data_IF_901665659961
#
_entry.id   IF_901665659961
#
_cell.length_a   1.000
_cell.length_b   1.000
_cell.length_c   1.000
_cell.angle_alpha   90.00
_cell.angle_beta   90.00
_cell.angle_gamma   90.00
#
_symmetry.space_group_name_H-M   'P 1'
#
loop_
_entity.id
_entity.type
_entity.pdbx_description
1 polymer ?
#
# COMPACT_ATOMS: atom_id res chain seq x y z
N UNK A 1 -0.87 0.96 -21.15
CA UNK A 1 -1.25 -0.37 -21.92
C UNK A 1 -2.70 -1.24 -21.06
N UNK A 2 -3.72 -1.83 -22.21
CA UNK A 2 -4.71 -2.36 -21.23
C UNK A 2 -4.49 -3.57 -20.73
N UNK A 3 -4.43 -3.79 -19.39
CA UNK A 3 -4.60 -5.25 -18.84
C UNK A 3 -5.50 -6.36 -18.95
N UNK A 4 -4.74 -7.25 -19.59
CA UNK A 4 -6.03 -8.81 -19.79
C UNK A 4 -6.17 -9.37 -18.79
N UNK A 5 -7.00 -8.93 -17.74
CA UNK A 5 -7.15 -9.81 -16.59
C UNK A 5 -7.73 -11.44 -16.94
N UNK A 6 -8.08 -11.70 -18.70
CA UNK A 6 -8.45 -13.39 -18.37
C UNK A 6 -6.93 -14.16 -18.64
N UNK A 7 -5.97 -13.36 -18.51
CA UNK A 7 -4.41 -14.00 -19.18
C UNK A 7 -3.89 -13.88 -17.87
N UNK A 8 -4.39 -13.31 -16.67
CA UNK A 8 -3.35 -13.75 -15.34
C UNK A 8 -3.00 -14.95 -15.37
N UNK A 9 -1.85 -15.37 -14.09
CA UNK A 9 -1.52 -16.51 -13.88
C UNK A 9 -1.70 -16.97 -12.89
N UNK A 10 -1.49 -18.42 -12.62
CA UNK A 10 -2.00 -18.92 -11.29
C UNK A 10 -1.29 -18.72 -10.58
N UNK A 11 -1.00 -17.09 -10.06
CA UNK A 11 0.32 -16.47 -9.45
C UNK A 11 -0.38 -15.83 -7.86
N UNK A 12 -0.26 -16.29 -6.68
CA UNK A 12 -0.21 -15.31 -5.52
C UNK A 12 1.27 -14.62 -5.18
N UNK A 13 0.57 -13.33 -4.53
CA UNK A 13 1.98 -12.33 -4.02
C UNK A 13 1.81 -11.46 -3.28
N UNK A 14 2.82 -11.65 -2.42
CA UNK A 14 2.94 -10.98 -1.27
C UNK A 14 3.96 -9.51 -1.61
N UNK A 15 3.61 -8.51 -0.87
CA UNK A 15 5.00 -7.39 -1.46
C UNK A 15 4.82 -6.59 -0.32
N UNK A 16 6.12 -6.27 0.58
CA UNK A 16 6.38 -5.68 2.06
C UNK A 16 7.46 -6.08 2.53
N UNK A 17 7.74 -5.04 3.69
CA UNK A 17 8.55 -5.85 4.66
C UNK A 17 8.41 -7.48 4.93
N UNK A 18 9.40 -8.39 5.08
CA UNK A 18 9.02 -9.81 5.57
C UNK A 18 9.53 -10.30 6.86
N UNK A 19 8.29 -9.25 7.93
CA UNK A 19 8.40 -9.13 9.26
C UNK A 19 6.47 -9.09 9.62
N UNK A 20 7.02 -9.62 11.06
CA UNK A 20 5.44 -10.16 11.98
C UNK A 20 4.99 -9.00 11.63
N UNK A 21 5.08 -7.70 11.84
CA UNK A 21 4.31 -6.13 11.18
C UNK A 21 3.41 -5.98 10.15
N UNK A 22 4.11 -6.62 9.11
CA UNK A 22 3.20 -6.28 8.29
C UNK A 22 2.47 -8.24 7.29
N UNK A 23 2.77 -8.91 8.41
CA UNK A 23 2.21 -10.30 8.74
C UNK A 23 2.67 -11.66 8.01
N UNK A 24 3.92 -11.58 7.25
CA UNK A 24 4.80 -12.08 6.65
C UNK A 24 4.57 -13.55 6.98
N UNK A 25 5.14 -13.85 8.25
CA UNK A 25 4.39 -15.17 8.89
C UNK A 25 3.26 -15.49 9.07
N UNK A 26 2.17 -14.97 8.96
CA UNK A 26 0.16 -15.38 8.41
C UNK A 26 0.43 -15.93 7.56
N UNK A 27 1.29 -14.44 6.13
CA UNK A 27 0.87 -15.30 4.37
C UNK A 27 1.88 -16.72 4.50
N UNK A 28 2.88 -17.13 4.91
CA UNK A 28 4.04 -18.18 4.77
C UNK A 28 3.22 -19.18 5.36
N UNK A 29 2.53 -19.30 6.69
CA UNK A 29 1.88 -20.36 7.34
C UNK A 29 0.89 -20.50 6.05
N UNK A 30 0.01 -19.60 5.84
CA UNK A 30 -1.13 -19.81 4.40
C UNK A 30 -0.35 -20.35 3.48
N UNK A 31 0.54 -19.99 2.50
CA UNK A 31 0.74 -19.55 1.03
C UNK A 31 1.58 -21.30 1.50
N UNK A 32 1.95 -21.84 1.95
CA UNK A 32 3.17 -23.52 2.28
C UNK A 32 1.53 -24.55 1.66
N UNK A 33 0.49 -24.43 2.86
CA UNK A 33 -0.51 -25.13 2.70
C UNK A 33 -1.25 -25.00 1.51
N UNK A 34 -1.09 -23.52 0.89
CA UNK A 34 -1.92 -23.30 -0.56
C UNK A 34 -1.41 -23.90 -1.96
N UNK A 35 0.06 -24.05 -1.35
CA UNK A 35 1.26 -24.70 -1.84
C UNK A 35 1.44 -26.20 -2.43
N UNK A 36 1.09 -27.03 -1.14
CA UNK A 36 1.06 -27.65 -0.77
C UNK A 36 -0.09 -28.61 -1.87
N UNK A 37 -1.79 -28.08 -1.60
CA UNK A 37 -3.06 -28.65 -1.73
C UNK A 37 -3.15 -28.22 -3.43
N UNK A 38 -2.56 -27.11 -4.06
CA UNK A 38 -2.55 -26.99 -5.71
C UNK A 38 -1.34 -27.10 -6.39
N UNK A 39 -1.16 -27.97 -7.32
CA UNK A 39 0.18 -28.07 -7.35
C UNK A 39 0.40 -26.82 -8.32
N UNK A 40 -0.16 -26.14 -8.96
CA UNK A 40 -0.58 -25.54 -10.34
C UNK A 40 -0.13 -24.16 -9.90
N UNK A 41 -0.29 -23.87 -8.61
CA UNK A 41 0.09 -22.45 -8.07
C UNK A 41 1.21 -22.29 -7.56
N UNK A 42 1.68 -20.62 -8.25
CA UNK A 42 3.01 -20.25 -7.97
C UNK A 42 2.60 -19.47 -6.50
N UNK A 43 3.84 -19.01 -5.93
CA UNK A 43 3.88 -17.47 -4.94
C UNK A 43 5.21 -16.60 -5.37
N UNK A 44 5.01 -15.62 -4.92
CA UNK A 44 6.60 -14.76 -5.09
C UNK A 44 6.12 -13.73 -4.08
N UNK A 45 6.74 -13.57 -3.83
CA UNK A 45 7.39 -12.43 -2.66
C UNK A 45 9.12 -11.75 -2.89
N UNK A 46 7.90 -10.16 -2.60
CA UNK A 46 9.36 -9.13 -2.88
C UNK A 46 8.55 -8.18 -1.62
N UNK A 47 10.12 -8.05 -1.39
CA UNK A 47 10.38 -7.26 0.02
C UNK A 47 11.75 -7.94 0.91
N UNK A 48 12.07 -7.29 2.01
CA UNK A 48 13.27 -7.67 2.58
C UNK A 48 13.12 -7.19 3.95
N UNK A 49 13.80 -7.70 5.28
CA UNK A 49 13.97 -7.39 6.69
C UNK A 49 15.11 -8.16 6.60
N UNK A 50 15.77 -6.93 7.38
CA UNK A 50 17.08 -7.83 7.97
C UNK A 50 17.25 -7.55 9.75
N UNK A 51 16.09 -7.39 10.00
CA UNK A 51 15.90 -7.10 11.61
C UNK A 51 15.13 -8.28 12.26
N UNK A 52 14.22 -8.97 11.27
CA UNK A 52 13.44 -10.38 11.70
C UNK A 52 14.07 -11.86 10.75
N UNK A 53 14.27 -12.84 10.61
CA UNK A 53 14.45 -13.54 10.00
C UNK A 53 13.19 -14.38 9.73
N UNK A 54 12.56 -14.35 9.22
CA UNK A 54 11.45 -15.31 9.02
C UNK A 54 11.39 -15.89 7.09
N UNK A 55 11.31 -17.14 7.18
CA UNK A 55 11.76 -17.57 5.81
C UNK A 55 10.80 -18.69 6.09
N UNK A 56 10.34 -19.12 4.71
CA UNK A 56 9.51 -20.02 4.37
C UNK A 56 10.10 -20.41 3.51
N UNK A 57 10.59 -21.69 3.12
CA UNK A 57 10.67 -23.03 1.93
C UNK A 57 9.55 -23.71 1.50
N UNK A 58 9.37 -23.42 -0.37
CA UNK A 58 8.39 -24.15 -0.75
C UNK A 58 9.04 -24.22 -2.27
N UNK A 59 8.88 -25.37 -2.83
CA UNK A 59 9.64 -25.01 -4.90
C UNK A 59 8.99 -24.66 -5.32
N UNK A 60 8.01 -23.65 -5.18
CA UNK A 60 7.03 -23.01 -5.76
C UNK A 60 6.94 -21.83 -4.87
N UNK A 61 7.38 -21.16 -3.96
CA UNK A 61 7.60 -19.99 -2.91
C UNK A 61 9.05 -19.28 -3.31
N UNK A 62 8.80 -18.20 -4.74
CA UNK A 62 10.05 -17.70 -4.92
C UNK A 62 10.09 -16.39 -4.03
N UNK A 63 11.23 -16.07 -3.70
CA UNK A 63 11.38 -14.61 -2.58
C UNK A 63 12.45 -14.05 -3.50
N UNK A 64 12.45 -12.87 -4.04
CA UNK A 64 12.55 -12.51 -5.22
C UNK A 64 13.49 -11.00 -4.58
N UNK A 65 13.64 -10.84 -3.13
CA UNK A 65 13.58 -9.97 -2.64
C UNK A 65 13.54 -8.49 -2.66
N UNK A 66 14.48 -7.41 -2.62
CA UNK A 66 13.87 -6.05 -2.96
C UNK A 66 13.76 -5.84 -4.61
N UNK A 67 12.82 -5.23 -4.67
CA UNK A 67 12.71 -4.96 -6.67
C UNK A 67 11.82 -3.34 -6.93
N UNK A 68 12.37 -2.87 -7.91
CA UNK A 68 12.10 -1.69 -8.25
C UNK A 68 10.36 -1.79 -8.31
N UNK A 69 9.69 -0.73 -8.00
CA UNK A 69 8.60 -0.15 -8.05
C UNK A 69 7.51 -0.82 -9.52
N UNK A 70 9.29 -0.29 -10.45
CA UNK A 70 8.21 -0.56 -12.03
C UNK A 70 8.41 -1.97 -11.84
N UNK A 71 9.37 -2.97 -11.74
CA UNK A 71 9.23 -4.37 -11.61
C UNK A 71 8.28 -5.23 -10.70
N UNK A 72 7.49 -4.05 -9.87
CA UNK A 72 6.71 -4.73 -8.33
C UNK A 72 5.03 -4.43 -9.41
N UNK A 73 5.12 -3.73 -10.02
CA UNK A 73 3.96 -3.40 -10.99
C UNK A 73 3.88 -4.45 -12.01
N UNK A 74 4.86 -4.64 -12.90
CA UNK A 74 4.71 -5.62 -13.84
C UNK A 74 4.39 -7.23 -13.28
N UNK A 75 4.55 -7.59 -12.05
CA UNK A 75 4.08 -8.67 -11.53
C UNK A 75 2.65 -8.48 -11.48
N UNK A 76 2.17 -7.44 -10.81
CA UNK A 76 0.90 -7.48 -10.53
C UNK A 76 0.10 -7.49 -11.47
N UNK A 77 0.90 -7.21 -12.92
CA UNK A 77 0.12 -7.15 -14.33
C UNK A 77 -0.10 -8.93 -14.77
N UNK A 78 0.53 -9.84 -14.16
CA UNK A 78 0.28 -10.63 -13.89
C UNK A 78 -0.18 -11.83 -12.92
N UNK A 79 -0.55 -11.34 -11.17
CA UNK A 79 -0.81 -12.41 -9.94
C UNK A 79 -2.15 -12.38 -10.40
N UNK A 80 -3.02 -13.09 -10.30
CA UNK A 80 -4.65 -13.94 -9.89
C UNK A 80 -4.73 -12.98 -8.81
N UNK A 81 -3.94 -13.93 -7.39
CA UNK A 81 -4.51 -12.96 -6.29
C UNK A 81 -3.07 -12.51 -5.17
N UNK A 82 -3.74 -10.96 -4.42
CA UNK A 82 -2.70 -10.80 -3.73
C UNK A 82 -2.77 -10.52 -2.18
N UNK A 83 -2.12 -10.32 -1.60
CA UNK A 83 -2.25 -10.51 -0.20
C UNK A 83 -1.23 -9.59 0.46
N UNK A 84 -2.26 -8.27 1.27
CA UNK A 84 -1.17 -7.41 1.97
C UNK A 84 -2.39 -7.75 3.60
N UNK A 85 -1.78 -8.40 4.37
CA UNK A 85 -2.56 -8.77 5.61
C UNK A 85 -1.80 -8.16 6.68
N UNK A 86 -1.31 -6.87 6.94
CA UNK A 86 -0.88 -6.24 8.15
C UNK A 86 -1.62 -6.43 9.29
N UNK A 87 -0.44 -6.56 10.16
CA UNK A 87 -1.13 -6.46 11.36
C UNK A 87 -0.86 -4.87 12.28
N UNK A 88 0.00 -3.67 11.51
CA UNK A 88 0.25 -2.68 11.42
C UNK A 88 -1.05 -1.77 10.91
N UNK A 89 -1.43 -0.71 11.21
CA UNK A 89 -2.72 0.47 11.07
C UNK A 89 -1.60 1.02 9.63
N UNK A 90 -1.93 0.87 9.18
CA UNK A 90 -1.09 1.20 7.53
C UNK A 90 -1.80 2.65 7.22
N UNK A 91 -1.44 3.98 7.10
CA UNK A 91 -1.56 4.49 7.07
C UNK A 91 -2.07 5.01 6.17
N UNK A 92 -2.21 4.23 4.71
CA UNK A 92 -2.49 3.99 3.56
C UNK A 92 -2.52 2.50 2.81
N UNK A 93 -1.44 2.37 2.23
CA UNK A 93 -1.42 0.80 1.84
C UNK A 93 -1.21 0.76 0.16
N UNK A 94 0.04 1.24 0.19
CA UNK A 94 0.09 1.62 -1.52
C UNK A 94 0.38 0.20 -2.02
N UNK A 95 0.89 -0.88 -1.88
CA UNK A 95 0.82 -2.12 -2.14
C UNK A 95 -0.34 -2.75 -2.84
N UNK A 96 -1.63 -2.56 -1.91
CA UNK A 96 -2.74 -3.36 -1.84
C UNK A 96 -3.46 -2.28 -3.00
N UNK A 97 -3.24 -0.77 -2.78
CA UNK A 97 -3.66 0.16 -4.01
C UNK A 97 -2.81 -0.19 -5.65
N UNK A 98 -1.95 -0.83 -5.57
CA UNK A 98 -1.06 -0.90 -6.80
C UNK A 98 -1.51 -1.97 -7.22
N UNK A 99 -1.79 -2.88 -6.63
CA UNK A 99 -2.35 -4.74 -6.69
C UNK A 99 -3.87 -4.45 -7.51
N UNK A 100 -4.85 -3.54 -6.75
CA UNK A 100 -6.49 -3.49 -7.20
C UNK A 100 -6.23 -2.65 -8.46
N UNK A 101 -5.38 -1.95 -8.48
CA UNK A 101 -5.03 -1.06 -9.85
C UNK A 101 -4.88 -1.85 -11.41
N UNK A 102 -4.13 -2.79 -10.59
CA UNK A 102 -3.84 -4.14 -11.64
C UNK A 102 -5.34 -5.02 -11.76
N UNK A 103 -5.93 -5.28 -10.64
CA UNK A 103 -6.45 -6.18 -11.27
C UNK A 103 -6.25 -7.51 -10.26
N UNK A 104 -5.59 -7.36 -9.78
CA UNK A 104 -5.51 -8.57 -8.96
C UNK A 104 -6.32 -9.02 -7.85
N UNK A 105 -7.04 -10.04 -7.08
CA UNK A 105 -8.00 -10.32 -6.44
C UNK A 105 -7.40 -9.85 -4.74
N UNK A 106 -7.56 -8.99 -4.67
CA UNK A 106 -6.64 -8.96 -2.99
C UNK A 106 -7.10 -9.20 -2.38
N UNK A 107 -6.56 -9.54 -1.24
CA UNK A 107 -6.73 -9.90 0.46
C UNK A 107 -6.08 -9.23 1.19
N UNK A 108 -7.18 -8.47 2.09
CA UNK A 108 -6.44 -7.42 2.60
C UNK A 108 -7.00 -7.49 4.40
N UNK A 109 -5.99 -7.82 5.35
CA UNK A 109 -6.38 -7.35 6.69
C UNK A 109 -7.42 -5.69 7.04
N UNK A 110 -8.40 -5.89 7.68
CA UNK A 110 -9.27 -4.46 8.20
C UNK A 110 -8.13 -3.90 9.24
N UNK A 111 -6.79 -3.19 8.72
CA UNK A 111 -5.89 -2.23 9.23
C UNK A 111 -5.38 -1.06 9.01
N UNK A 112 -5.73 0.26 9.51
CA UNK A 112 -5.69 1.54 9.34
C UNK A 112 -6.16 1.82 8.01
N UNK A 113 -5.58 2.53 6.78
CA UNK A 113 -6.45 2.85 5.47
C UNK A 113 -5.98 1.79 4.67
N UNK A 114 -5.90 0.23 5.05
CA UNK A 114 -6.12 -0.81 3.83
C UNK A 114 -7.33 -0.83 3.35
N UNK A 115 -8.25 -0.82 4.43
CA UNK A 115 -9.59 -0.88 3.33
C UNK A 115 -10.19 0.36 2.33
N UNK A 116 -9.77 1.53 2.36
CA UNK A 116 -9.61 2.80 1.04
C UNK A 116 -9.09 2.05 0.34
N UNK A 117 -7.99 1.31 0.18
CA UNK A 117 -7.26 0.99 -0.81
C UNK A 117 -8.14 -0.03 -1.73
N UNK A 118 -9.07 -0.81 -1.75
CA UNK A 118 -9.49 -1.80 -2.52
C UNK A 118 -10.63 -1.20 -2.92
N UNK A 119 -11.26 -1.42 -4.17
CA UNK A 119 -13.03 -1.21 -4.39
C UNK A 119 -13.49 -2.60 -4.67
N UNK A 120 -12.88 -3.46 -5.06
CA UNK A 120 -13.48 -4.74 -5.17
C UNK A 120 -12.36 -5.73 -4.72
N UNK A 121 -12.60 -6.46 -3.59
CA UNK A 121 -11.63 -7.70 -2.95
C UNK A 121 -11.94 -8.18 -1.60
N UNK A 122 -11.40 -8.77 -0.98
CA UNK A 122 -11.74 -9.51 0.64
C UNK A 122 -11.12 -8.47 1.53
N UNK A 123 -11.68 -8.40 2.37
CA UNK A 123 -11.54 -7.96 3.89
C UNK A 123 -11.10 -9.41 4.67
N UNK A 124 -10.36 -9.29 5.19
CA UNK A 124 -10.12 -10.96 6.16
C UNK A 124 -11.06 -10.41 7.37
N UNK A 125 -11.87 -10.96 8.10
CA UNK A 125 -13.10 -10.97 9.40
C UNK A 125 -11.75 -11.43 10.53
N UNK A 126 -10.66 -12.58 10.60
CA UNK A 126 -10.26 -12.73 11.41
C UNK A 126 -8.65 -12.71 10.90
N UNK A 127 -7.55 -12.19 11.07
CA UNK A 127 -6.21 -12.18 10.74
C UNK A 127 -5.13 -12.88 11.67
N UNK A 128 -5.49 -14.06 10.73
CA UNK A 128 -5.09 -15.45 11.19
C UNK A 128 -4.24 -15.89 9.53
N UNK A 129 -3.21 -16.89 9.64
CA UNK A 129 -2.94 -18.20 8.98
C UNK A 129 -4.32 -18.96 8.30
N UNK A 130 -5.03 -19.14 8.88
CA UNK A 130 -6.26 -19.99 8.93
C UNK A 130 -7.10 -19.10 7.52
N UNK A 131 -7.22 -17.92 8.27
CA UNK A 131 -8.33 -17.36 7.60
C UNK A 131 -7.95 -16.73 6.43
N UNK A 132 -6.36 -16.28 5.80
CA UNK A 132 -6.09 -16.01 4.84
C UNK A 132 -5.85 -17.08 4.02
N UNK A 133 -5.56 -18.77 4.08
CA UNK A 133 -5.73 -19.48 3.81
C UNK A 133 -7.20 -20.19 3.14
N UNK A 134 -8.28 -19.98 3.91
CA UNK A 134 -9.53 -20.18 3.43
C UNK A 134 -10.17 -18.96 2.50
N UNK A 135 -9.27 -17.95 2.67
CA UNK A 135 -9.92 -16.87 1.49
C UNK A 135 -9.31 -17.34 0.31
N UNK A 136 -7.73 -17.62 0.40
CA UNK A 136 -7.32 -17.96 -0.87
C UNK A 136 -7.24 -19.22 -1.64
N UNK A 137 -8.16 -20.35 -0.92
CA UNK A 137 -8.58 -21.58 -1.37
C UNK A 137 -9.65 -21.36 -1.80
N UNK A 138 -10.81 -20.27 -1.49
CA UNK A 138 -12.23 -20.04 -2.05
C UNK A 138 -12.08 -19.62 -3.13
N UNK A 139 -11.57 -18.90 -3.58
CA UNK A 139 -10.86 -18.00 -4.30
C UNK A 139 -10.59 -18.99 -5.71
N UNK A 140 -9.32 -20.09 -5.25
CA UNK A 140 -8.60 -20.72 -6.16
C UNK A 140 -9.98 -21.67 -6.93
N UNK A 141 -10.52 -22.23 -5.92
CA UNK A 141 -12.02 -23.24 -5.92
C UNK A 141 -13.08 -22.74 -7.11
N UNK A 142 -13.25 -21.27 -6.99
CA UNK A 142 -14.33 -20.50 -7.38
C UNK A 142 -13.81 -19.64 -8.52
N UNK A 143 -13.26 -20.22 -9.21
CA UNK A 143 -12.92 -19.39 -10.84
C UNK A 143 -13.76 -18.02 -11.24
N UNK A 144 -15.16 -18.69 -11.33
CA UNK A 144 -15.99 -17.81 -11.20
C UNK A 144 -15.46 -15.99 -10.63
N UNK A 145 -15.64 -16.34 -9.56
CA UNK A 145 -15.63 -15.30 -8.08
C UNK A 145 -14.46 -14.73 -8.63
N UNK A 146 -13.32 -15.18 -8.75
CA UNK A 146 -11.99 -14.66 -8.95
C UNK A 146 -11.84 -13.99 -9.82
N UNK A 147 -12.34 -14.48 -11.09
CA UNK A 147 -12.28 -13.48 -11.98
C UNK A 147 -13.58 -12.24 -12.00
N UNK A 148 -14.64 -12.46 -11.55
CA UNK A 148 -15.36 -11.38 -11.36
C UNK A 148 -14.75 -10.20 -10.19
N UNK A 149 -14.06 -10.58 -9.21
CA UNK A 149 -13.52 -9.93 -8.36
C UNK A 149 -11.70 -9.20 -9.19
N UNK A 150 -11.22 -9.73 -9.61
CA UNK A 150 -10.20 -9.15 -10.92
C UNK A 150 -11.26 -7.78 -11.48
N UNK A 151 -11.94 -8.58 -12.87
CA UNK A 151 -12.33 -7.64 -13.38
C UNK A 151 -13.34 -6.27 -12.75
N UNK A 152 -13.80 -6.59 -11.50
CA UNK A 152 -14.12 -5.50 -10.86
C UNK A 152 -13.03 -4.46 -10.27
N UNK A 153 -12.54 -5.35 -10.09
CA UNK A 153 -11.31 -4.87 -9.34
C UNK A 153 -10.28 -3.52 -10.56
N UNK A 154 -10.12 -3.96 -11.26
CA UNK A 154 -9.36 -3.11 -12.71
C UNK A 154 -10.65 -2.21 -13.23
N UNK A 155 -11.82 -2.60 -13.22
CA UNK A 155 -12.96 -1.69 -13.92
C UNK A 155 -13.36 -0.69 -12.96
N UNK A 156 -13.28 -0.58 -11.76
CA UNK A 156 -14.19 -0.03 -11.03
C UNK A 156 -12.79 0.94 -10.33
N UNK A 157 -11.52 0.45 -10.06
CA UNK A 157 -10.48 1.27 -9.71
C UNK A 157 -10.73 2.73 -10.35
N UNK A 158 -10.50 3.90 -9.22
CA UNK A 158 -10.96 5.22 -9.09
C UNK A 158 -9.96 5.89 -8.39
N UNK A 159 -9.28 5.44 -7.54
CA UNK A 159 -8.01 6.21 -6.35
C UNK A 159 -6.81 6.18 -7.56
N UNK A 160 -6.56 7.09 -8.88
CA UNK A 160 -5.98 7.42 -9.73
C UNK A 160 -5.16 8.74 -9.22
N UNK A 161 -4.04 9.28 -9.67
CA UNK A 161 -3.89 10.39 -9.49
C UNK A 161 -3.97 11.95 -10.04
N UNK A 162 -5.55 11.53 -10.81
CA UNK A 162 -6.48 12.36 -11.57
C UNK A 162 -7.83 12.89 -10.46
N UNK A 163 -7.94 11.71 -9.81
CA UNK A 163 -9.04 12.14 -8.97
C UNK A 163 -9.15 12.41 -7.22
N UNK A 164 -7.45 12.05 -7.19
CA UNK A 164 -6.53 12.69 -5.93
C UNK A 164 -6.65 14.01 -6.09
N UNK A 165 -5.99 14.38 -7.53
CA UNK A 165 -5.43 16.18 -7.35
C UNK A 165 -7.00 16.76 -7.86
N UNK A 166 -8.24 16.21 -8.26
CA UNK A 166 -9.07 16.85 -8.45
C UNK A 166 -9.69 16.97 -6.78
N UNK A 167 -9.92 15.71 -6.13
CA UNK A 167 -10.64 16.29 -4.68
C UNK A 167 -9.54 17.10 -3.99
N UNK A 168 -8.07 17.31 -3.80
CA UNK A 168 -7.50 18.06 -3.15
C UNK A 168 -7.90 19.59 -4.00
N UNK A 169 -7.96 19.94 -5.55
CA UNK A 169 -8.55 20.87 -5.98
C UNK A 169 -9.86 21.43 -5.09
N UNK A 170 -10.81 20.61 -5.05
CA UNK A 170 -12.06 20.61 -3.88
C UNK A 170 -12.23 21.03 -2.70
N UNK A 171 -11.12 20.50 -2.25
CA UNK A 171 -10.83 20.98 -0.62
C UNK A 171 -10.42 22.18 -0.54
N UNK A 172 -9.16 22.82 -1.89
CA UNK A 172 -8.92 24.18 -1.75
C UNK A 172 -9.88 25.14 -1.89
N UNK A 173 -10.23 24.93 -3.13
CA UNK A 173 -11.83 25.49 -3.11
C UNK A 173 -12.82 25.61 -2.32
N UNK A 174 -12.87 25.13 -1.75
CA UNK A 174 -14.12 25.37 -0.40
C UNK A 174 -13.24 25.55 0.91
N UNK A 175 -11.93 25.69 0.67
CA UNK A 175 -11.28 26.48 2.04
C UNK A 175 -11.10 28.02 1.85
N UNK A 176 -10.85 28.24 0.11
CA UNK A 176 -10.97 29.93 -0.32
C UNK A 176 -12.24 30.21 -0.01
N UNK A 177 -13.62 29.64 -0.60
CA UNK A 177 -14.54 29.85 -0.86
C UNK A 177 -15.46 30.24 0.86
N UNK A 178 -14.58 29.78 1.62
CA UNK A 178 -15.27 30.20 3.08
C UNK A 178 -14.27 30.58 3.73
N UNK A 179 -13.56 31.47 3.38
CA UNK A 179 -12.22 31.99 3.70
C UNK A 179 -12.70 33.74 3.68
N UNK A 180 -13.65 34.13 4.45
CA UNK A 180 -13.76 35.49 5.01
C UNK A 180 -12.67 35.15 6.55
N UNK A 181 -11.77 33.81 6.09
CA UNK A 181 -11.04 33.81 7.61
C UNK A 181 -10.20 35.13 7.93
N UNK A 182 -10.33 36.10 8.60
CA UNK A 182 -9.27 36.62 8.98
C UNK A 182 -8.13 36.01 9.91
N UNK A 183 -7.39 35.52 8.85
CA UNK A 183 -6.12 34.77 9.66
C UNK A 183 -5.47 35.79 10.79
N UNK A 184 -5.93 35.36 11.64
CA UNK A 184 -4.73 36.06 13.03
C UNK A 184 -3.76 35.21 12.96
N UNK A 185 -2.63 36.58 12.60
CA UNK A 185 -1.19 36.63 12.85
C UNK A 185 -1.05 35.51 14.01
N UNK A 186 -0.13 34.51 13.79
CA UNK A 186 0.36 33.82 14.78
C UNK A 186 1.94 33.74 15.52
N UNK A 187 2.28 33.63 16.38
CA UNK A 187 3.76 33.21 16.56
C UNK A 187 4.54 32.25 16.55
N UNK A 188 4.51 31.26 15.69
CA UNK A 188 4.38 29.94 15.57
C UNK A 188 6.13 29.00 16.11
N UNK A 189 6.04 28.41 16.98
CA UNK A 189 7.75 27.48 17.18
C UNK A 189 7.31 25.93 16.32
N UNK A 190 7.54 26.27 15.24
CA UNK A 190 7.91 24.87 14.13
C UNK A 190 9.16 24.15 14.49
N UNK A 191 9.08 22.69 15.07
CA UNK A 191 9.92 21.91 15.66
C UNK A 191 9.91 20.29 14.44
N UNK A 192 10.64 20.66 13.79
CA UNK A 192 11.03 19.17 12.46
C UNK A 192 12.40 18.92 12.35
N UNK A 193 12.75 17.68 11.77
CA UNK A 193 13.85 17.49 11.01
C UNK A 193 14.28 18.45 9.94
N UNK A 194 14.77 19.33 9.82
CA UNK A 194 14.90 20.36 8.50
C UNK A 194 15.93 19.75 7.48
N UNK A 195 16.55 18.39 7.94
CA UNK A 195 18.01 18.10 7.24
C UNK A 195 18.82 19.09 6.96
N UNK A 196 19.17 19.91 7.98
CA UNK A 196 20.28 21.01 7.72
C UNK A 196 21.49 20.54 6.93
N UNK A 197 22.18 19.29 7.80
CA UNK A 197 23.10 18.78 7.87
C UNK A 197 23.66 18.08 6.30
N UNK A 198 22.56 18.13 5.48
CA UNK A 198 22.73 17.52 3.89
C UNK A 198 22.73 18.66 2.76
N UNK A 199 22.82 20.00 3.52
CA UNK A 199 22.96 21.67 2.34
C UNK A 199 22.14 21.19 1.68
N UNK A 200 20.41 21.06 2.16
CA UNK A 200 19.74 21.54 1.71
C UNK A 200 19.16 20.21 0.51
N UNK A 201 20.24 19.02 0.08
CA UNK A 201 19.51 18.20 -0.95
C UNK A 201 18.37 17.64 -0.74
N UNK A 202 17.16 18.02 0.28
CA UNK A 202 15.90 17.67 0.54
C UNK A 202 15.29 18.38 0.45
N UNK A 203 15.35 18.74 -0.83
CA UNK A 203 14.28 19.89 -1.25
C UNK A 203 12.80 19.81 -0.90
N UNK A 204 12.63 18.75 -0.94
CA UNK A 204 10.92 18.21 -1.10
C UNK A 204 10.93 17.68 0.61
N UNK A 205 11.35 18.43 1.69
CA UNK A 205 11.41 17.95 3.06
C UNK A 205 10.09 18.34 3.44
N UNK A 206 9.07 17.60 3.82
CA UNK A 206 7.75 18.16 4.62
C UNK A 206 7.61 19.21 5.63
N UNK A 207 8.75 19.14 6.29
CA UNK A 207 8.95 20.77 7.63
C UNK A 207 9.23 21.82 7.01
N UNK A 208 10.01 21.67 5.68
CA UNK A 208 9.89 23.20 4.99
C UNK A 208 9.04 23.39 4.05
N UNK A 209 8.20 22.60 3.84
CA UNK A 209 6.94 23.07 2.74
C UNK A 209 6.24 23.37 4.09
N UNK A 210 5.81 22.74 5.31
CA UNK A 210 4.72 23.58 6.20
C UNK A 210 5.42 25.08 6.35
N UNK A 211 6.73 25.03 6.85
CA UNK A 211 7.59 26.30 7.77
C UNK A 211 6.71 27.55 6.23
N UNK A 212 7.36 27.03 4.76
CA UNK A 212 7.10 27.64 4.18
C UNK A 212 5.37 28.52 3.92
N UNK A 213 5.13 27.18 3.81
CA UNK A 213 3.44 27.50 3.66
C UNK A 213 2.71 28.20 5.26
N UNK A 214 3.54 28.52 6.37
CA UNK A 214 3.37 29.35 7.29
C UNK A 214 3.69 30.36 7.18
N UNK A 215 4.95 30.89 6.48
CA UNK A 215 5.43 32.40 6.54
C UNK A 215 4.78 32.89 5.12
N UNK A 216 3.90 32.16 4.14
CA UNK A 216 3.00 32.39 3.40
C UNK A 216 1.91 33.26 3.70
N UNK A 217 1.43 32.64 5.26
CA UNK A 217 -0.32 33.30 5.23
C UNK A 217 0.40 33.77 6.39
N UNK A 218 1.65 34.51 6.04
CA UNK A 218 1.70 36.11 7.43
C UNK A 218 2.09 35.65 8.89
N UNK A 219 2.43 34.51 9.03
CA UNK A 219 2.60 34.04 10.32
C UNK A 219 4.20 34.39 11.06
N UNK A 220 4.40 34.41 12.07
CA UNK A 220 5.72 34.87 12.64
C UNK A 220 6.04 33.22 12.98
N UNK A 221 7.27 32.55 12.26
CA UNK A 221 7.79 31.33 12.36
C UNK A 221 9.25 31.34 13.05
N UNK A 222 9.06 30.64 14.35
CA UNK A 222 10.93 30.08 14.84
C UNK A 222 11.06 28.74 14.33
N UNK A 223 12.05 28.39 13.94
CA UNK A 223 11.91 27.47 13.59
C UNK A 223 13.03 26.34 14.49
N UNK A 224 13.24 25.09 14.69
CA UNK A 224 14.29 24.14 15.48
C UNK A 224 14.29 23.23 14.77
N UNK A 225 15.14 22.56 14.44
CA UNK A 225 15.76 21.09 13.92
C UNK A 225 15.70 20.39 15.01
N UNK A 226 15.15 19.11 14.75
CA UNK A 226 15.04 17.88 16.16
C UNK A 226 16.29 17.56 15.89
N UNK A 227 17.27 17.30 14.85
CA UNK A 227 17.90 16.27 14.63
C UNK A 227 19.47 17.13 14.06
N UNK A 228 19.54 18.61 14.32
CA UNK A 228 20.71 18.98 13.63
C UNK A 228 21.05 19.60 14.87
N UNK A 229 21.22 19.46 15.89
CA UNK A 229 21.72 19.94 17.37
C UNK A 229 22.85 18.95 17.32
#
# INVERSE_FOLDING_TARGET
KKINIDKKEKLITFVGKLNKSKGYDLFGEAIIKILDEFKDWKAVVFGDEFREKISFEHKRLINMGYKSNNEVLKLFEKTSIAVACSRWAEPFGRSSLEESSRGCAVIISNRGGLPETITDGIILKHLTSIDIYKNIKKLILNKKKLLDIQKKSYKNFYLDDKFISSKIDNYRVNLFSNSNINIKKLRILHVTNFNVRHNGRLFFNTGRRINNGLLKLGHTVQTLSDRDT
#
